data_IF_255931655851
#
_entry.id   IF_255931655851
#
_cell.length_a   1.000
_cell.length_b   1.000
_cell.length_c   1.000
_cell.angle_alpha   90.00
_cell.angle_beta   90.00
_cell.angle_gamma   90.00
#
_symmetry.space_group_name_H-M   'P 1'
#
loop_
_entity.id
_entity.type
_entity.pdbx_description
1 polymer ?
#
# COMPACT_ATOMS: atom_id res chain seq x y z
N UNK A 1 -0.21 -24.32 -3.56
CA UNK A 1 -1.74 -24.88 -3.41
C UNK A 1 -1.97 -23.16 -2.59
N UNK A 2 -3.01 -22.15 -3.26
CA UNK A 2 -3.96 -21.29 -2.37
C UNK A 2 -3.94 -21.78 -1.31
N UNK A 3 -4.08 -20.82 0.32
CA UNK A 3 -4.87 -21.50 1.37
C UNK A 3 -5.80 -21.41 0.97
N UNK A 4 -7.43 -22.29 1.36
CA UNK A 4 -8.43 -22.12 1.29
C UNK A 4 -9.45 -22.18 2.24
N UNK A 5 -9.97 -20.82 2.51
CA UNK A 5 -11.36 -20.35 3.38
C UNK A 5 -12.65 -20.48 3.31
N UNK A 6 -13.56 -21.08 4.23
CA UNK A 6 -14.85 -21.91 3.74
C UNK A 6 -15.96 -20.22 3.84
N UNK A 7 -16.78 -20.06 2.57
CA UNK A 7 -17.47 -19.13 2.40
C UNK A 7 -18.76 -19.08 3.26
N UNK A 8 -18.79 -18.82 4.24
CA UNK A 8 -19.91 -18.28 5.28
C UNK A 8 -21.00 -18.30 4.72
N UNK A 9 -21.16 -17.57 3.59
CA UNK A 9 -22.70 -16.98 2.69
C UNK A 9 -23.36 -17.97 2.24
N UNK A 10 -22.74 -19.09 1.91
CA UNK A 10 -23.24 -20.48 1.28
C UNK A 10 -23.90 -21.46 2.16
N UNK A 11 -24.38 -22.47 1.96
CA UNK A 11 -25.32 -23.38 2.09
C UNK A 11 -24.10 -24.19 2.15
N UNK A 12 -23.22 -25.14 3.39
CA UNK A 12 -21.94 -26.08 3.00
C UNK A 12 -20.89 -25.57 3.44
N UNK A 13 -20.95 -24.20 2.95
CA UNK A 13 -19.59 -23.42 3.41
C UNK A 13 -18.50 -23.96 2.55
N UNK A 14 -18.48 -24.26 1.54
CA UNK A 14 -17.34 -24.81 0.53
C UNK A 14 -16.18 -23.59 1.27
N UNK A 15 -15.26 -24.60 0.25
CA UNK A 15 -13.80 -24.21 0.90
C UNK A 15 -13.15 -23.83 -0.55
N UNK A 16 -13.07 -21.75 -0.67
CA UNK A 16 -12.94 -21.39 -1.36
C UNK A 16 -11.29 -20.88 -1.71
N UNK A 17 -10.30 -20.57 -2.91
CA UNK A 17 -9.27 -20.33 -2.78
C UNK A 17 -8.87 -18.77 -1.96
N UNK A 18 -8.08 -18.24 -1.30
CA UNK A 18 -7.53 -17.13 -0.80
C UNK A 18 -6.58 -16.58 -1.15
N UNK A 19 -6.10 -15.69 -1.16
CA UNK A 19 -4.61 -14.95 -1.69
C UNK A 19 -4.74 -14.66 -3.11
N UNK A 20 -5.80 -14.48 -3.82
CA UNK A 20 -6.04 -14.41 -5.47
C UNK A 20 -5.36 -12.80 -6.00
N UNK A 21 -5.31 -11.54 -4.58
CA UNK A 21 -4.50 -10.47 -4.70
C UNK A 21 -3.27 -10.75 -5.66
N UNK A 22 -2.27 -11.65 -5.05
CA UNK A 22 -1.25 -11.82 -5.57
C UNK A 22 -1.17 -11.54 -7.32
N UNK A 23 -2.17 -11.82 -7.68
CA UNK A 23 -2.29 -11.68 -9.26
C UNK A 23 -2.29 -10.41 -9.73
N UNK A 24 -2.83 -9.65 -8.94
CA UNK A 24 -3.07 -7.88 -9.09
C UNK A 24 -1.85 -7.20 -8.56
N UNK A 25 -1.00 -7.74 -7.93
CA UNK A 25 0.39 -7.02 -7.20
C UNK A 25 1.15 -7.45 -8.44
N UNK A 26 1.64 -8.82 -8.89
CA UNK A 26 2.42 -9.02 -9.83
C UNK A 26 1.55 -8.26 -11.19
N UNK A 27 0.44 -8.38 -11.51
CA UNK A 27 -0.16 -7.81 -12.80
C UNK A 27 0.61 -6.14 -13.00
N UNK A 28 0.50 -5.69 -11.80
CA UNK A 28 0.52 -4.41 -11.50
C UNK A 28 1.95 -4.07 -11.67
N UNK A 29 3.27 -4.61 -10.44
CA UNK A 29 3.74 -4.21 -10.77
C UNK A 29 4.84 -4.94 -12.06
N UNK A 30 4.44 -5.70 -12.85
CA UNK A 30 5.04 -5.71 -14.15
C UNK A 30 4.67 -4.70 -15.39
N UNK A 31 3.14 -4.19 -14.92
CA UNK A 31 2.65 -3.22 -15.82
C UNK A 31 3.44 -1.65 -15.30
N UNK A 32 4.00 -1.30 -14.41
CA UNK A 32 4.56 -0.69 -14.09
C UNK A 32 6.27 -0.78 -14.15
N UNK A 33 6.84 -1.66 -14.65
CA UNK A 33 8.06 -2.06 -14.84
C UNK A 33 8.29 -1.52 -16.56
N UNK A 34 7.34 -2.02 -17.35
CA UNK A 34 7.17 -2.31 -18.47
C UNK A 34 7.02 -0.41 -18.81
N UNK A 35 5.76 -0.20 -18.33
CA UNK A 35 6.04 1.12 -18.29
C UNK A 35 7.28 2.19 -18.09
N UNK A 36 7.75 2.05 -17.39
CA UNK A 36 9.64 2.41 -16.48
C UNK A 36 10.45 2.11 -18.07
N UNK A 37 9.94 0.77 -18.78
CA UNK A 37 11.35 0.47 -19.57
C UNK A 37 10.76 1.65 -20.93
N UNK A 38 9.48 1.36 -21.54
CA UNK A 38 9.01 2.32 -22.54
C UNK A 38 8.89 3.86 -22.63
N UNK A 39 8.28 3.96 -21.65
CA UNK A 39 8.31 5.22 -21.02
C UNK A 39 9.25 6.18 -20.39
N UNK A 40 10.53 5.69 -21.13
CA UNK A 40 12.10 6.34 -20.34
C UNK A 40 11.94 8.09 -20.12
N UNK A 41 10.94 8.60 -19.00
CA UNK A 41 11.44 10.39 -18.81
C UNK A 41 12.85 10.69 -19.02
N UNK A 42 13.41 11.85 -19.85
CA UNK A 42 14.48 13.05 -19.21
C UNK A 42 14.36 12.60 -17.75
N UNK A 43 15.12 12.24 -17.26
CA UNK A 43 15.60 12.68 -15.64
C UNK A 43 15.63 13.82 -15.45
N UNK A 44 14.65 14.52 -14.84
CA UNK A 44 14.45 16.03 -14.30
C UNK A 44 15.32 15.84 -13.28
N UNK A 45 15.04 14.41 -12.47
CA UNK A 45 15.37 14.70 -10.87
C UNK A 45 15.73 13.14 -10.44
N UNK A 46 16.17 12.29 -11.39
CA UNK A 46 16.84 10.81 -11.01
C UNK A 46 15.27 9.63 -10.22
N UNK A 47 14.48 10.24 -9.75
CA UNK A 47 13.62 9.42 -9.18
C UNK A 47 12.39 9.22 -10.14
N UNK A 48 12.24 7.91 -10.64
CA UNK A 48 11.39 7.47 -11.61
C UNK A 48 9.55 7.17 -10.53
N UNK A 49 9.02 8.13 -11.13
CA UNK A 49 7.38 7.29 -10.24
C UNK A 49 7.08 6.40 -10.58
N UNK A 50 6.80 6.02 -11.88
CA UNK A 50 6.37 4.23 -11.77
C UNK A 50 7.15 3.21 -10.98
N UNK A 51 8.67 3.44 -11.31
CA UNK A 51 9.14 2.40 -10.58
C UNK A 51 9.11 2.81 -8.72
N UNK A 52 8.81 3.97 -7.95
CA UNK A 52 8.55 4.06 -6.83
C UNK A 52 6.94 3.17 -6.75
N UNK A 53 6.05 3.47 -7.32
CA UNK A 53 4.87 2.91 -7.27
C UNK A 53 4.97 1.67 -7.49
N UNK A 54 5.89 1.11 -8.23
CA UNK A 54 5.81 -0.45 -8.48
C UNK A 54 6.60 -0.94 -7.19
N UNK A 55 7.61 -0.44 -6.35
CA UNK A 55 7.87 -0.97 -5.04
C UNK A 55 6.69 -0.48 -4.06
N UNK A 56 6.39 0.61 -4.05
CA UNK A 56 4.87 0.76 -3.09
C UNK A 56 4.18 -0.65 -3.01
N UNK A 57 3.54 -0.99 -4.57
CA UNK A 57 2.93 -2.06 -4.54
C UNK A 57 3.17 -3.51 -4.19
N UNK A 58 4.73 -3.47 -4.66
CA UNK A 58 5.28 -4.66 -4.04
C UNK A 58 5.39 -4.98 -2.95
N UNK A 59 5.60 -3.66 -2.12
CA UNK A 59 5.93 -4.27 -0.47
C UNK A 59 4.92 -3.93 0.20
N UNK A 60 3.66 -3.45 -0.41
CA UNK A 60 2.57 -3.12 0.18
C UNK A 60 1.89 -4.89 0.05
N UNK A 61 1.66 -4.91 -1.31
CA UNK A 61 1.14 -6.41 -1.65
C UNK A 61 1.48 -7.57 -1.11
N UNK A 62 2.93 -7.36 -0.60
CA UNK A 62 3.61 -8.73 -0.20
C UNK A 62 3.20 -9.15 1.62
N UNK A 63 3.07 -7.11 2.17
CA UNK A 63 2.87 -7.40 3.26
C UNK A 63 1.43 -7.93 3.66
N UNK A 64 0.26 -7.65 2.61
CA UNK A 64 -1.08 -7.97 2.86
C UNK A 64 -1.25 -9.87 3.19
N UNK A 65 -0.30 -10.01 1.90
CA UNK A 65 -0.10 -11.94 1.78
C UNK A 65 0.11 -12.34 2.86
N UNK A 66 1.30 -11.67 3.87
CA UNK A 66 1.81 -12.03 4.78
C UNK A 66 0.93 -12.05 5.92
N UNK A 67 0.07 -10.94 6.06
CA UNK A 67 -0.67 -10.93 7.23
C UNK A 67 -2.01 -12.04 6.51
N UNK A 68 -2.86 -12.60 5.26
CA UNK A 68 -3.33 -13.25 5.16
C UNK A 68 -2.62 -14.87 5.19
N UNK A 69 -1.07 -15.37 5.15
CA UNK A 69 -0.52 -16.56 5.11
C UNK A 69 -0.23 -16.55 7.25
N UNK A 70 0.17 -15.25 7.68
CA UNK A 70 0.90 -15.75 8.65
C UNK A 70 -0.14 -16.11 10.13
N UNK A 71 -1.55 -15.66 10.13
CA UNK A 71 -2.46 -15.63 11.21
C UNK A 71 -2.27 -15.10 12.18
N UNK A 72 -1.51 -13.48 12.04
CA UNK A 72 -1.15 -12.45 12.83
C UNK A 72 -1.93 -12.09 13.97
N UNK A 73 -1.48 -11.97 15.17
CA UNK A 73 -2.17 -11.18 15.86
C UNK A 73 -2.19 -9.95 15.98
N UNK A 74 -3.51 -9.03 16.45
CA UNK A 74 -4.40 -8.38 15.71
C UNK A 74 -2.96 -7.16 15.66
N UNK A 75 -1.96 -6.87 17.23
CA UNK A 75 -1.10 -6.12 17.13
C UNK A 75 -0.32 -5.88 16.16
N UNK A 76 0.37 -6.94 15.71
CA UNK A 76 0.82 -6.84 14.34
C UNK A 76 0.33 -6.94 13.12
N UNK A 77 -0.96 -6.73 13.01
CA UNK A 77 -2.14 -6.48 12.04
C UNK A 77 -2.23 -4.96 12.30
N UNK A 78 -1.90 -4.46 13.07
CA UNK A 78 -2.15 -2.42 13.25
C UNK A 78 -0.52 -1.96 13.03
N UNK A 79 0.77 -2.84 12.96
CA UNK A 79 1.88 -2.64 12.68
C UNK A 79 2.28 -2.77 11.35
N UNK A 80 2.02 -3.21 10.60
CA UNK A 80 2.25 -4.02 9.16
C UNK A 80 2.05 -2.78 8.45
N UNK A 81 1.07 -2.15 8.28
CA UNK A 81 1.04 -1.09 7.37
C UNK A 81 1.69 0.06 7.78
N UNK A 82 2.07 0.42 9.18
CA UNK A 82 3.27 1.28 9.32
C UNK A 82 4.27 1.28 8.37
N UNK A 83 4.83 -0.17 8.72
CA UNK A 83 6.12 -0.69 7.59
C UNK A 83 6.11 -0.17 6.70
N UNK A 84 4.74 -0.55 5.96
CA UNK A 84 4.06 -1.01 4.27
C UNK A 84 4.31 0.79 3.97
N UNK A 85 4.33 1.58 4.60
CA UNK A 85 3.97 3.06 4.44
C UNK A 85 6.21 3.66 3.86
N UNK A 86 6.80 2.92 4.57
CA UNK A 86 7.74 3.49 4.07
C UNK A 86 8.55 3.94 3.02
N UNK A 87 8.47 3.23 1.83
CA UNK A 87 8.69 3.38 0.25
C UNK A 87 7.82 4.91 0.39
N UNK A 88 6.87 5.03 0.66
CA UNK A 88 5.78 6.17 0.24
C UNK A 88 6.71 7.25 1.11
N UNK A 89 7.12 7.42 2.70
CA UNK A 89 7.49 8.66 3.02
C UNK A 89 8.81 8.79 2.23
N UNK A 90 9.79 7.91 1.52
CA UNK A 90 11.16 8.01 1.22
C UNK A 90 10.77 8.79 -0.30
N UNK A 91 9.99 8.47 -0.89
CA UNK A 91 9.33 9.03 -2.16
C UNK A 91 8.93 10.60 -1.85
N UNK A 92 8.14 10.92 -0.89
CA UNK A 92 7.36 11.97 -0.82
C UNK A 92 8.39 12.76 -0.20
N UNK A 93 9.80 12.35 0.23
CA UNK A 93 10.45 13.23 1.27
C UNK A 93 11.75 13.75 -0.08
N UNK A 94 12.11 12.37 -1.06
CA UNK A 94 12.65 12.79 -1.95
C UNK A 94 12.34 13.61 -3.12
N UNK A 95 11.27 13.97 -3.58
CA UNK A 95 10.36 14.92 -4.64
C UNK A 95 10.24 16.19 -3.86
N UNK A 96 10.22 16.34 -2.54
CA UNK A 96 9.66 17.63 -1.63
C UNK A 96 8.78 17.82 -1.80
N UNK A 97 7.51 16.91 -1.84
CA UNK A 97 6.25 17.00 -1.92
C UNK A 97 5.74 18.11 -0.65
N UNK A 98 5.06 18.57 -1.18
CA UNK A 98 4.04 18.80 0.20
C UNK A 98 3.76 18.50 1.31
N UNK A 99 3.80 19.20 2.09
CA UNK A 99 3.98 18.60 3.99
C UNK A 99 2.79 19.33 4.58
N UNK A 100 1.41 19.90 3.80
CA UNK A 100 0.66 20.55 4.30
C UNK A 100 -0.66 20.08 3.90
N UNK A 101 -1.63 20.34 4.97
CA UNK A 101 -3.30 19.70 4.19
C UNK A 101 -4.19 20.88 4.74
N UNK A 102 -4.97 20.65 3.56
CA UNK A 102 -6.32 22.13 3.29
C UNK A 102 -7.03 21.59 3.72
N UNK A 103 -7.88 21.72 4.76
CA UNK A 103 -9.10 21.27 5.15
C UNK A 103 -10.06 22.71 4.54
N UNK A 104 -11.50 22.15 3.95
CA UNK A 104 -12.29 22.79 3.28
C UNK A 104 -12.50 24.11 4.14
N UNK A 105 -12.47 24.10 5.68
CA UNK A 105 -13.24 24.98 6.65
C UNK A 105 -12.39 25.33 7.31
N UNK A 106 -10.77 24.63 8.05
CA UNK A 106 -9.85 25.37 9.00
C UNK A 106 -8.36 25.81 7.57
N UNK A 107 -8.68 25.53 6.66
CA UNK A 107 -7.70 26.05 5.80
C UNK A 107 -6.34 25.31 5.41
N UNK A 108 -5.03 26.41 5.35
CA UNK A 108 -3.80 25.25 5.06
C UNK A 108 -3.01 24.51 6.52
N UNK A 109 -3.10 23.75 7.10
CA UNK A 109 -2.42 23.06 8.26
C UNK A 109 -0.82 22.66 7.79
N UNK A 110 -0.19 23.19 8.11
CA UNK A 110 1.60 23.12 7.91
C UNK A 110 1.87 21.85 8.66
N UNK A 111 2.44 20.68 8.63
CA UNK A 111 2.98 19.58 9.38
C UNK A 111 4.43 19.49 9.49
N UNK A 112 5.17 20.07 8.05
CA UNK A 112 6.65 19.82 8.00
C UNK A 112 6.88 18.07 8.17
N UNK A 113 7.87 18.14 9.38
CA UNK A 113 8.57 16.17 8.58
C UNK A 113 7.25 15.81 9.53
N UNK A 114 7.07 16.45 10.78
CA UNK A 114 5.84 15.50 10.98
C UNK A 114 4.78 14.73 10.31
N UNK A 115 4.56 15.26 8.64
CA UNK A 115 4.07 14.64 7.51
C UNK A 115 4.27 13.66 7.24
N UNK A 116 5.70 12.89 7.35
CA UNK A 116 6.35 11.88 7.03
C UNK A 116 6.06 10.88 8.05
N UNK A 117 5.66 10.95 9.38
CA UNK A 117 6.06 10.34 10.67
C UNK A 117 4.88 9.89 10.89
N UNK A 118 4.07 10.77 10.90
CA UNK A 118 2.74 10.60 11.57
C UNK A 118 1.35 10.54 9.98
N UNK A 119 1.26 11.81 9.39
CA UNK A 119 0.34 11.49 8.26
C UNK A 119 0.43 10.73 7.73
N UNK A 120 1.33 10.39 6.82
CA UNK A 120 1.70 9.37 5.70
C UNK A 120 1.06 7.58 6.53
N UNK A 121 1.98 7.35 7.57
CA UNK A 121 1.49 5.72 8.35
C UNK A 121 0.01 6.24 8.42
N UNK A 122 -0.13 7.13 9.02
CA UNK A 122 -1.90 6.95 9.61
C UNK A 122 -2.70 6.32 7.98
N UNK A 123 -2.59 7.37 7.56
CA UNK A 123 -3.19 7.22 5.81
C UNK A 123 -3.43 6.02 5.39
N UNK A 124 -2.08 5.17 5.45
CA UNK A 124 -1.79 3.85 4.92
C UNK A 124 -2.52 2.83 5.81
N UNK A 125 -2.38 3.27 7.39
CA UNK A 125 -2.68 2.40 8.50
C UNK A 125 -4.81 2.35 8.10
N UNK A 126 -4.90 3.47 8.21
CA UNK A 126 -7.18 3.62 8.23
C UNK A 126 -7.30 2.99 6.33
N UNK A 127 -6.39 3.15 5.61
CA UNK A 127 -6.96 2.69 4.04
C UNK A 127 -6.75 1.43 4.10
N UNK A 128 -5.79 1.05 4.37
CA UNK A 128 -5.81 -0.38 4.52
C UNK A 128 -6.78 -1.34 5.29
N UNK A 129 -6.64 -1.00 6.64
CA UNK A 129 -7.50 -1.61 7.58
C UNK A 129 -9.26 -1.65 7.25
N UNK A 130 -9.21 -0.15 6.93
CA UNK A 130 -10.90 0.33 6.55
C UNK A 130 -11.15 -1.05 5.23
N UNK A 131 -10.13 -1.06 3.95
CA UNK A 131 -10.52 -2.05 3.36
C UNK A 131 -10.83 -3.22 3.84
N UNK A 132 -9.88 -4.05 4.69
CA UNK A 132 -9.98 -4.74 5.32
C UNK A 132 -11.31 -5.73 6.04
N UNK A 133 -11.55 -4.78 6.50
CA UNK A 133 -12.74 -4.67 7.49
C UNK A 133 -14.37 -4.89 6.87
N UNK A 134 -13.87 -3.90 5.04
CA UNK A 134 -15.34 -3.96 4.55
C UNK A 134 -15.32 -4.99 3.66
N UNK A 135 -14.23 -6.14 3.03
CA UNK A 135 -14.53 -6.78 2.19
C UNK A 135 -14.63 -7.69 3.26
#
# INVERSE_FOLDING_TARGET
>A
MFPKVPDYHKPNKPLIPNGLGVIYVLASATYLFALYYFNQPLASNNVSSALTLAVCVLFGGFMGLLDDWMDLRWRYKAFLPLVASVPLITLAKNLGLRTSITLPLLGSIQFGDYYYFLVIPLIVTVTTNTINQLG
#
